data_IF_230011157413
#
_entry.id   IF_230011157413
#
_cell.length_a   1.000
_cell.length_b   1.000
_cell.length_c   1.000
_cell.angle_alpha   90.00
_cell.angle_beta   90.00
_cell.angle_gamma   90.00
#
_symmetry.space_group_name_H-M   'P 1'
#
loop_
_entity.id
_entity.type
_entity.pdbx_description
1 polymer ?
#
# COMPACT_ATOMS: atom_id res chain seq x y z
N UNK A 1 2.45 9.38 4.02
CA UNK A 1 1.17 9.46 3.67
C UNK A 1 -0.02 8.75 5.06
N UNK A 2 -0.55 9.72 5.22
CA UNK A 2 -1.64 9.25 6.29
C UNK A 2 -3.05 8.31 5.43
N UNK A 3 -2.89 7.33 5.49
CA UNK A 3 -3.90 5.82 4.42
C UNK A 3 -5.16 6.23 5.37
N UNK A 4 -5.11 5.74 6.71
CA UNK A 4 -6.18 5.22 7.23
C UNK A 4 -6.83 6.79 8.68
N UNK A 5 -7.43 7.55 8.59
CA UNK A 5 -7.18 8.76 9.57
C UNK A 5 -7.53 8.46 10.67
N UNK A 6 -8.70 7.21 10.58
CA UNK A 6 -9.29 6.99 11.58
C UNK A 6 -8.61 6.15 13.04
N UNK A 7 -7.66 5.50 12.47
CA UNK A 7 -6.55 4.58 13.27
C UNK A 7 -4.86 4.96 12.92
N UNK A 8 -5.01 6.14 11.89
CA UNK A 8 -3.56 6.98 11.85
C UNK A 8 -2.77 5.95 11.56
N UNK A 9 -3.50 4.93 10.18
CA UNK A 9 -2.31 4.06 9.75
C UNK A 9 -1.59 4.36 8.64
N UNK A 10 -0.22 4.80 8.52
CA UNK A 10 0.66 5.12 7.28
C UNK A 10 0.76 4.28 5.94
N UNK A 11 1.01 4.92 5.04
CA UNK A 11 1.18 3.94 3.79
C UNK A 11 2.51 3.20 4.10
N UNK A 12 3.89 3.53 5.01
CA UNK A 12 4.81 3.04 5.24
C UNK A 12 4.38 1.55 6.13
N UNK A 13 3.65 1.94 6.91
CA UNK A 13 3.08 1.16 8.01
C UNK A 13 2.29 -0.38 7.18
N UNK A 14 1.55 -0.12 6.52
CA UNK A 14 0.93 -1.02 5.19
C UNK A 14 2.01 -1.74 4.70
N UNK A 15 2.89 -0.78 3.78
CA UNK A 15 4.34 -1.74 3.06
C UNK A 15 4.94 -2.49 3.68
N UNK A 16 5.57 -2.05 4.86
CA UNK A 16 5.83 -2.98 5.83
C UNK A 16 5.45 -4.26 6.15
N UNK A 17 4.40 -4.38 6.32
CA UNK A 17 3.38 -5.58 6.70
C UNK A 17 3.29 -5.97 5.29
N UNK A 18 3.07 -5.58 4.32
CA UNK A 18 2.71 -6.30 3.11
C UNK A 18 4.29 -6.88 2.94
N UNK A 19 5.17 -6.49 2.60
CA UNK A 19 6.47 -6.68 2.72
C UNK A 19 6.99 -8.48 3.37
N UNK A 20 6.23 -7.96 4.51
CA UNK A 20 6.30 -9.65 5.32
C UNK A 20 5.62 -10.73 5.04
N UNK A 21 5.26 -10.46 3.66
CA UNK A 21 4.09 -11.33 3.19
C UNK A 21 2.44 -11.24 3.49
N UNK A 22 1.94 -10.49 4.67
CA UNK A 22 0.92 -10.29 4.64
C UNK A 22 0.01 -10.21 4.22
N UNK A 23 -1.33 -10.51 4.41
CA UNK A 23 -2.64 -10.18 3.58
C UNK A 23 -3.60 -9.21 4.22
N UNK A 24 -4.16 -8.68 3.28
CA UNK A 24 -5.38 -7.01 3.55
C UNK A 24 -5.89 -7.93 4.80
N UNK A 25 -6.41 -8.95 5.23
CA UNK A 25 -7.30 -9.34 6.61
C UNK A 25 -5.54 -9.33 7.58
N UNK A 26 -4.80 -9.80 7.58
CA UNK A 26 -3.85 -9.55 8.52
C UNK A 26 -3.66 -8.45 9.08
N UNK A 27 -3.35 -7.29 8.01
CA UNK A 27 -2.62 -6.09 7.91
C UNK A 27 -3.89 -5.40 8.75
N UNK A 28 -4.92 -5.68 8.40
CA UNK A 28 -6.13 -5.32 9.02
C UNK A 28 -6.49 -4.93 10.61
N UNK A 29 -6.55 -6.65 11.20
CA UNK A 29 -6.07 -6.90 12.04
C UNK A 29 -4.69 -6.18 13.22
N UNK A 30 -4.06 -5.62 12.36
CA UNK A 30 -2.82 -5.47 13.55
C UNK A 30 -2.91 -3.77 13.14
N UNK A 31 -3.29 -3.02 12.61
CA UNK A 31 -3.32 -1.94 12.16
C UNK A 31 -4.16 -1.21 12.54
N UNK A 32 -5.86 -2.19 12.85
CA UNK A 32 -6.97 -1.05 11.82
C UNK A 32 -6.97 -0.63 11.20
N UNK A 33 -6.33 -1.00 9.97
CA UNK A 33 -6.73 -0.29 8.49
C UNK A 33 -8.08 -0.63 8.39
N UNK A 34 -9.09 0.18 7.77
CA UNK A 34 -10.15 -0.17 7.09
C UNK A 34 -11.76 -0.46 8.34
N UNK A 35 -10.99 -0.66 9.40
CA UNK A 35 -12.19 -1.35 10.82
C UNK A 35 -12.56 -0.15 11.49
N UNK A 36 -13.08 1.24 10.73
CA UNK A 36 -13.68 2.06 11.32
C UNK A 36 -14.74 2.62 10.65
N UNK A 37 -14.37 3.50 9.69
CA UNK A 37 -15.47 4.24 8.53
C UNK A 37 -15.28 3.49 6.89
N UNK A 38 -14.11 2.63 6.89
CA UNK A 38 -14.46 1.55 5.66
C UNK A 38 -13.21 2.40 4.58
N UNK A 39 -13.77 3.92 4.31
CA UNK A 39 -13.08 4.99 3.49
C UNK A 39 -11.45 4.58 3.25
N UNK A 40 -10.95 3.72 3.73
CA UNK A 40 -9.44 3.93 2.91
C UNK A 40 -8.98 2.65 2.73
N UNK A 41 -10.41 1.52 2.21
CA UNK A 41 -9.81 -0.19 2.50
C UNK A 41 -9.34 -0.24 0.86
N UNK A 42 -10.03 0.37 -0.06
CA UNK A 42 -9.35 0.33 -1.61
C UNK A 42 -8.03 0.66 -1.91
N UNK A 43 -7.78 1.94 -1.38
CA UNK A 43 -6.21 2.50 -1.17
C UNK A 43 -5.63 1.31 -0.81
N UNK A 44 -6.07 0.83 0.81
CA UNK A 44 -4.80 -0.04 0.84
C UNK A 44 -4.70 -1.18 0.59
N UNK A 45 -5.63 -1.39 -0.36
CA UNK A 45 -5.48 -2.69 -1.15
C UNK A 45 -4.59 -2.75 -2.16
N UNK A 46 -4.56 -1.46 -3.13
CA UNK A 46 -3.96 -0.70 -4.12
C UNK A 46 -2.71 -0.96 -3.22
N UNK A 47 -2.59 -0.72 -2.39
CA UNK A 47 -1.28 -0.62 -1.75
C UNK A 47 0.10 -1.84 -1.46
N UNK A 48 -1.20 -2.82 -0.73
CA UNK A 48 -0.69 -4.38 -0.90
C UNK A 48 -1.07 -5.22 -1.84
N UNK A 49 -1.54 -4.79 -3.05
CA UNK A 49 -1.57 -5.64 -4.55
C UNK A 49 0.10 -4.91 -5.13
N UNK A 50 0.09 -3.68 -5.19
CA UNK A 50 1.46 -3.53 -5.60
C UNK A 50 2.48 -3.70 -4.77
N UNK A 51 2.85 -3.80 -3.81
CA UNK A 51 4.03 -4.54 -3.15
C UNK A 51 4.04 -5.98 -3.37
N UNK A 52 3.39 -6.88 -3.31
CA UNK A 52 2.97 -8.53 -3.64
C UNK A 52 3.17 -8.60 -4.93
N UNK A 53 2.41 -7.66 -6.43
CA UNK A 53 3.01 -7.69 -7.47
C UNK A 53 4.87 -7.15 -7.78
N UNK A 54 5.06 -6.34 -6.96
CA UNK A 54 6.35 -6.49 -7.02
C UNK A 54 7.60 -7.36 -6.30
N UNK A 55 6.88 -8.06 -5.18
CA UNK A 55 7.76 -9.16 -5.10
C UNK A 55 7.94 -10.23 -5.91
N UNK A 56 6.56 -10.14 -6.84
CA UNK A 56 6.48 -11.56 -7.76
C UNK A 56 7.55 -10.85 -9.32
N UNK A 57 8.21 -9.60 -9.35
CA UNK A 57 8.86 -9.21 -10.92
C UNK A 57 9.86 -8.49 -10.06
N UNK A 58 10.95 -8.40 -9.53
CA UNK A 58 12.23 -7.80 -9.54
C UNK A 58 12.36 -6.70 -9.37
N UNK A 59 13.38 -6.34 -8.49
CA UNK A 59 14.67 -5.38 -8.00
C UNK A 59 14.91 -4.86 -9.50
N UNK A 60 13.82 -4.42 -10.42
CA UNK A 60 14.06 -3.20 -11.25
C UNK A 60 13.12 -2.09 -11.18
N UNK A 61 13.53 -0.98 -10.85
CA UNK A 61 13.45 0.21 -11.10
C UNK A 61 11.98 0.98 -11.74
N UNK A 62 11.20 1.47 -10.46
CA UNK A 62 10.70 2.98 -10.15
C UNK A 62 11.47 3.65 -10.92
N UNK A 63 12.04 3.93 -11.79
CA UNK A 63 12.08 5.12 -12.23
C UNK A 63 11.78 5.29 -14.14
N UNK A 64 10.41 5.25 -14.16
CA UNK A 64 10.01 5.83 -15.34
C UNK A 64 8.88 6.92 -15.38
N UNK A 65 8.77 7.64 -14.77
CA UNK A 65 7.77 8.83 -15.22
C UNK A 65 8.64 10.05 -16.12
N UNK A 66 9.18 9.98 -17.32
CA UNK A 66 9.87 10.80 -18.18
C UNK A 66 9.06 10.48 -19.33
N UNK A 67 7.96 11.15 -19.58
CA UNK A 67 6.86 11.16 -20.81
C UNK A 67 5.99 12.51 -20.55
N UNK A 68 6.41 13.12 -20.66
CA UNK A 68 5.40 14.39 -21.26
C UNK A 68 5.83 15.77 -20.85
N UNK A 69 6.82 16.37 -21.55
CA UNK A 69 6.92 17.59 -21.43
C UNK A 69 6.71 17.94 -23.11
N UNK A 70 6.19 18.67 -23.54
CA UNK A 70 5.67 19.47 -24.99
C UNK A 70 7.29 20.16 -25.75
N UNK A 71 7.22 19.77 -27.05
CA UNK A 71 7.81 20.57 -28.25
C UNK A 71 8.22 22.13 -27.69
#
# INVERSE_FOLDING_TARGET
>A
MIVCVCHRVSDKSIVQHALEGKGFDDIQFELGVASQCGRCEDCARDIIDACHAQSGAAQHGWQVVSLSLNR
#
